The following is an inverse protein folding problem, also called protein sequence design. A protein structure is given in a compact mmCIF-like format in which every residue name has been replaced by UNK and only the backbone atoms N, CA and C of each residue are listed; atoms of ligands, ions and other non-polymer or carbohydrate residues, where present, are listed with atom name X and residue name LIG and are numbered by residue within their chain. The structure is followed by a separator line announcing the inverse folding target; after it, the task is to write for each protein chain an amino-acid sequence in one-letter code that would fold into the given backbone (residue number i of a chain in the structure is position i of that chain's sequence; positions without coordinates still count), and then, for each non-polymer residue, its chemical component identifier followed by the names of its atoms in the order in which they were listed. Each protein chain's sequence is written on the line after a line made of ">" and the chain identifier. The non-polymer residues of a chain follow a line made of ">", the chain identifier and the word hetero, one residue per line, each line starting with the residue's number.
data_IF_852204811051
#
_entry.id   IF_852204811051
#
_cell.length_a   1.000
_cell.length_b   1.000
_cell.length_c   1.000
_cell.angle_alpha   90.00
_cell.angle_beta   90.00
_cell.angle_gamma   90.00
#
_symmetry.space_group_name_H-M   'P 1'
#
loop_
_entity.id
_entity.type
_entity.pdbx_description
1 polymer ?
#
# COMPACT_ATOMS: atom_id res chain seq x y z
N UNK A 1 22.57 -12.72 -6.76
CA UNK A 1 21.66 -13.16 -5.88
C UNK A 1 20.46 -11.98 -5.38
N UNK A 2 19.14 -12.54 -5.70
CA UNK A 2 18.26 -11.22 -5.17
C UNK A 2 18.22 -11.14 -3.75
N UNK A 3 18.53 -10.27 -3.00
CA UNK A 3 18.18 -10.20 -1.99
C UNK A 3 16.95 -10.86 -0.90
N UNK A 4 17.04 -10.95 0.43
CA UNK A 4 15.91 -11.41 0.76
C UNK A 4 15.10 -10.40 0.42
N UNK A 5 15.17 -8.80 0.75
CA UNK A 5 14.21 -7.84 0.16
C UNK A 5 13.82 -7.89 -0.72
N UNK A 6 14.36 -8.79 -1.99
CA UNK A 6 13.60 -8.15 -3.41
C UNK A 6 12.79 -9.75 -3.28
N UNK A 7 13.13 -10.27 -2.40
CA UNK A 7 11.56 -11.60 -2.40
C UNK A 7 10.53 -10.96 -1.55
N UNK A 8 10.68 -11.11 -0.28
CA UNK A 8 9.72 -10.31 0.23
C UNK A 8 8.40 -9.25 0.26
N UNK A 9 9.22 -8.29 -0.60
CA UNK A 9 8.74 -6.87 -0.99
C UNK A 9 7.64 -7.32 -2.23
N UNK A 10 7.56 -7.76 -2.71
CA UNK A 10 6.14 -8.26 -3.76
C UNK A 10 5.30 -8.78 -3.21
N UNK A 11 5.77 -9.84 -2.23
CA UNK A 11 4.42 -10.63 -1.80
C UNK A 11 3.98 -10.14 -0.53
N UNK A 12 4.49 -9.01 0.10
CA UNK A 12 3.63 -8.41 1.29
C UNK A 12 2.80 -7.25 -0.05
N UNK A 13 3.17 -6.83 -0.85
CA UNK A 13 2.33 -5.70 -1.36
C UNK A 13 0.91 -6.52 -2.53
N UNK A 14 1.09 -8.07 -2.13
CA UNK A 14 0.27 -8.60 -3.09
C UNK A 14 -1.35 -8.71 -1.97
N UNK A 15 -0.54 -9.05 -0.49
CA UNK A 15 -1.58 -9.13 0.47
C UNK A 15 -2.22 -7.43 0.46
N UNK A 16 -1.55 -6.63 0.46
CA UNK A 16 -2.51 -5.56 0.75
C UNK A 16 -3.16 -5.08 -0.53
N UNK A 17 -3.19 -5.61 -1.68
CA UNK A 17 -4.40 -5.09 -2.62
C UNK A 17 -5.46 -7.12 -3.11
N UNK A 18 -5.62 -7.64 -1.85
CA UNK A 18 -6.30 -8.85 -2.06
C UNK A 18 -7.62 -8.49 -1.44
N UNK A 19 -8.51 -8.62 -1.91
CA UNK A 19 -10.57 -8.85 -1.79
C UNK A 19 -10.89 -9.74 -1.02
N UNK A 20 -10.02 -10.62 -0.80
CA UNK A 20 -10.33 -11.88 0.22
C UNK A 20 -10.31 -11.50 1.39
N UNK A 21 -10.80 -11.93 2.84
CA UNK A 21 -10.67 -12.23 4.24
C UNK A 21 -11.35 -13.71 3.56
N UNK A 22 -10.59 -14.70 4.09
CA UNK A 22 -9.05 -14.77 4.84
C UNK A 22 -7.86 -14.50 3.78
N UNK A 23 -6.85 -13.44 4.26
CA UNK A 23 -5.60 -13.61 3.30
C UNK A 23 -5.28 -14.93 3.32
N UNK A 24 -4.43 -15.81 2.58
CA UNK A 24 -4.15 -17.41 2.45
C UNK A 24 -2.43 -17.34 2.99
N UNK A 25 -2.60 -18.15 4.03
CA UNK A 25 -1.32 -17.90 4.43
C UNK A 25 -0.41 -19.27 4.21
N UNK A 26 -0.81 -20.32 3.55
CA UNK A 26 -0.23 -21.12 2.49
C UNK A 26 1.10 -21.03 1.70
N UNK A 27 1.23 -19.55 1.39
CA UNK A 27 1.89 -18.82 0.30
C UNK A 27 3.04 -18.31 1.18
N UNK A 28 3.19 -18.16 2.43
CA UNK A 28 4.21 -18.51 3.54
C UNK A 28 4.79 -19.22 3.33
N UNK A 29 4.07 -20.76 3.14
CA UNK A 29 5.05 -22.31 3.65
C UNK A 29 5.99 -22.79 2.33
N UNK A 30 5.49 -22.20 1.59
CA UNK A 30 6.08 -22.40 -0.02
C UNK A 30 7.16 -21.75 -0.54
N UNK A 31 8.30 -21.89 0.55
CA UNK A 31 10.12 -21.65 -0.10
C UNK A 31 10.56 -22.69 -0.26
N UNK A 32 11.32 -22.47 -0.92
CA UNK A 32 12.73 -24.01 -1.10
C UNK A 32 13.22 -24.20 -0.41
N UNK A 33 13.55 -25.51 -0.40
CA UNK A 33 14.37 -26.63 0.50
C UNK A 33 15.81 -25.65 1.04
N UNK A 34 16.36 -24.42 0.65
CA UNK A 34 17.60 -23.72 1.17
C UNK A 34 17.42 -23.48 2.28
N UNK A 35 16.56 -23.79 3.56
CA UNK A 35 16.37 -23.06 4.46
C UNK A 35 15.84 -23.28 5.98
N UNK A 36 16.72 -24.46 6.03
CA UNK A 36 16.45 -24.71 7.90
C UNK A 36 16.74 -24.14 8.88
N UNK A 37 17.58 -23.67 8.69
CA UNK A 37 18.27 -22.54 9.76
C UNK A 37 18.06 -21.25 9.63
N UNK A 38 17.61 -20.51 7.90
CA UNK A 38 16.62 -19.54 8.23
C UNK A 38 15.32 -19.30 8.29
N UNK A 39 15.01 -21.01 7.72
CA UNK A 39 12.79 -21.11 9.04
C UNK A 39 12.81 -20.95 10.37
N UNK A 40 14.18 -21.57 11.23
CA UNK A 40 14.13 -21.02 12.26
C UNK A 40 14.30 -19.87 12.89
N UNK A 41 14.79 -18.84 11.90
CA UNK A 41 14.74 -17.40 11.74
C UNK A 41 13.54 -16.75 11.55
N UNK A 42 13.10 -17.21 10.50
CA UNK A 42 12.20 -16.76 9.75
C UNK A 42 10.71 -17.21 10.53
N UNK A 43 10.78 -18.48 11.03
CA UNK A 43 9.76 -19.07 11.89
C UNK A 43 9.41 -18.37 12.95
N UNK A 44 9.66 -17.47 13.96
CA UNK A 44 9.46 -16.40 14.64
C UNK A 44 8.96 -15.39 14.14
N UNK A 45 9.37 -14.69 13.45
CA UNK A 45 8.84 -13.35 12.19
C UNK A 45 7.79 -13.78 11.85
N UNK A 46 7.46 -14.94 10.98
CA UNK A 46 6.81 -15.22 10.08
C UNK A 46 5.18 -15.41 11.25
N UNK A 47 5.92 -15.99 12.41
CA UNK A 47 4.52 -16.23 13.51
C UNK A 47 4.21 -14.77 13.99
N UNK A 48 5.22 -13.99 14.47
CA UNK A 48 4.92 -12.76 14.59
C UNK A 48 4.12 -11.82 13.76
N UNK A 49 4.16 -11.97 12.32
CA UNK A 49 3.72 -11.22 11.17
C UNK A 49 2.31 -11.83 11.13
N UNK A 50 2.10 -13.10 11.02
CA UNK A 50 0.86 -13.60 11.01
C UNK A 50 -0.01 -13.03 12.36
N UNK A 51 0.37 -13.16 13.23
CA UNK A 51 -0.19 -12.88 14.52
C UNK A 51 -0.86 -10.98 14.67
N UNK A 52 -0.23 -10.63 14.47
CA UNK A 52 0.35 -9.05 14.15
C UNK A 52 -0.56 -8.59 13.36
N UNK A 53 -0.96 -9.04 11.81
CA UNK A 53 -1.09 -8.37 10.65
C UNK A 53 -2.39 -9.35 9.84
N UNK A 54 -2.33 -10.70 9.82
CA UNK A 54 -3.46 -11.59 9.06
C UNK A 54 -4.30 -12.44 10.32
N UNK A 55 -3.93 -12.66 11.20
CA UNK A 55 -4.34 -13.69 12.16
C UNK A 55 -4.45 -15.38 11.91
N UNK A 56 -3.58 -16.33 12.42
CA UNK A 56 -2.74 -17.15 12.85
C UNK A 56 -3.98 -18.33 12.69
N UNK A 57 -4.31 -19.18 12.04
CA UNK A 57 -5.53 -20.52 11.70
C UNK A 57 -4.88 -21.08 13.02
N UNK A 58 -6.22 -21.00 13.70
CA UNK A 58 -6.58 -22.19 15.03
C UNK A 58 -7.56 -23.58 14.76
N UNK A 59 -7.79 -24.40 15.40
CA UNK A 59 -8.34 -25.52 15.20
C UNK A 59 -9.69 -24.94 14.68
N UNK A 60 -10.14 -25.96 13.62
CA UNK A 60 -11.30 -26.08 12.74
C UNK A 60 -11.14 -24.85 11.99
N UNK A 61 -9.91 -24.91 11.04
CA UNK A 61 -10.12 -23.69 10.23
C UNK A 61 -10.48 -22.26 10.71
N UNK A 62 -10.94 -21.49 11.83
CA UNK A 62 -11.11 -20.86 12.64
C UNK A 62 -9.81 -19.84 12.24
N UNK A 63 -9.67 -18.66 12.41
CA UNK A 63 -8.53 -17.71 12.77
C UNK A 63 -8.67 -16.71 13.45
N UNK A 64 -7.78 -16.75 14.88
CA UNK A 64 -7.30 -15.01 15.91
C UNK A 64 -7.71 -14.01 15.28
N UNK A 65 -8.20 -13.12 15.74
CA UNK A 65 -7.97 -11.97 15.42
C UNK A 65 -6.26 -11.19 15.23
N UNK A 66 -6.17 -10.47 14.10
CA UNK A 66 -4.79 -9.97 14.52
C UNK A 66 -4.51 -8.72 15.38
N UNK A 67 -3.79 -8.54 15.58
CA UNK A 67 -3.43 -7.26 16.77
C UNK A 67 -3.53 -6.10 15.48
N UNK A 68 -3.37 -6.06 14.39
CA UNK A 68 -3.62 -4.64 13.85
C UNK A 68 -4.67 -5.59 12.77
N UNK A 69 -6.00 -4.49 12.91
CA UNK A 69 -6.82 -5.41 11.68
C UNK A 69 -6.77 -5.07 10.46
N UNK A 70 -7.11 -6.20 9.46
CA UNK A 70 -6.93 -6.50 7.91
C UNK A 70 -7.16 -4.59 7.08
N UNK A 71 -8.56 -4.34 8.05
CA UNK A 71 -8.61 -2.84 7.09
C UNK A 71 -8.21 -2.01 7.32
N UNK A 72 -7.14 -1.98 8.39
CA UNK A 72 -6.38 -0.59 9.01
C UNK A 72 -5.18 -0.79 7.74
N UNK A 73 -4.41 -1.86 7.56
CA UNK A 73 -3.56 -2.07 6.38
C UNK A 73 -3.71 -2.51 5.15
N UNK A 74 -5.14 -3.20 5.26
CA UNK A 74 -5.16 -3.35 3.35
C UNK A 74 -5.41 -2.10 2.20
N UNK A 75 -5.35 -2.16 1.55
CA UNK A 75 -5.22 -0.92 0.53
C UNK A 75 -6.37 -1.30 -0.65
N UNK A 76 -7.08 -2.31 -0.75
CA UNK A 76 -8.15 -3.08 -1.49
C UNK A 76 -9.40 -1.91 -1.66
N UNK A 77 -9.94 -1.45 -0.92
CA UNK A 77 -10.89 -0.87 -0.78
C UNK A 77 -10.27 0.85 -1.37
N UNK A 78 -9.27 1.18 -1.14
CA UNK A 78 -8.48 2.36 -2.10
C UNK A 78 -8.83 2.31 -3.64
N UNK A 79 -8.98 1.01 -3.90
CA UNK A 79 -9.13 0.85 -5.45
C UNK A 79 -10.63 0.73 -5.76
N UNK A 80 -11.50 0.57 -4.96
CA UNK A 80 -12.88 0.71 -5.55
C UNK A 80 -13.38 2.02 -5.47
N UNK A 81 -12.72 2.84 -4.84
CA UNK A 81 -12.84 4.16 -4.36
C UNK A 81 -12.19 5.36 -5.20
N UNK A 82 -11.21 4.74 -6.47
CA UNK A 82 -10.35 5.54 -6.99
C UNK A 82 -9.15 6.46 -6.36
N UNK A 83 -8.88 6.23 -4.87
CA UNK A 83 -8.03 6.81 -4.03
C UNK A 83 -6.95 6.38 -4.00
N UNK A 84 -5.75 7.15 -3.80
CA UNK A 84 -4.33 7.49 -4.31
C UNK A 84 -3.64 6.17 -3.35
N UNK A 85 -3.19 5.58 -3.93
CA UNK A 85 -2.37 3.97 -3.54
C UNK A 85 -1.59 4.54 -2.53
N UNK A 86 -0.76 5.66 -2.49
CA UNK A 86 -0.02 5.94 -1.46
C UNK A 86 0.12 7.43 -1.26
N UNK A 87 0.61 7.59 0.21
CA UNK A 87 0.82 8.72 0.98
C UNK A 87 1.83 9.73 -0.13
N UNK A 88 2.39 9.78 -1.14
CA UNK A 88 3.01 10.26 -2.59
C UNK A 88 2.43 11.73 -2.24
N UNK A 89 1.48 11.38 -2.17
CA UNK A 89 1.06 13.69 -2.74
C UNK A 89 0.91 14.47 -1.05
N UNK A 90 1.13 13.64 0.43
CA UNK A 90 1.16 13.87 1.06
C UNK A 90 2.40 14.04 1.40
N UNK A 91 3.51 13.14 1.13
CA UNK A 91 4.66 13.22 0.99
C UNK A 91 5.70 14.65 0.30
N UNK A 92 4.92 14.55 -1.30
CA UNK A 92 5.21 15.62 -1.71
C UNK A 92 4.87 17.01 -1.37
N UNK A 93 3.53 17.19 -0.81
CA UNK A 93 3.48 18.38 -0.04
C UNK A 93 3.86 18.77 0.97
N UNK A 94 4.18 17.60 1.87
CA UNK A 94 5.14 17.58 2.93
C UNK A 94 6.53 18.66 2.93
N UNK A 95 7.13 17.64 1.81
CA UNK A 95 8.40 17.89 1.31
C UNK A 95 8.05 19.50 0.24
N UNK A 96 7.48 20.00 -0.21
CA UNK A 96 6.96 21.20 -0.87
C UNK A 96 7.04 22.10 -0.01
N UNK A 97 5.86 22.24 1.04
CA UNK A 97 5.55 22.99 2.80
C UNK A 97 6.74 23.23 3.31
N UNK A 98 7.75 21.83 3.77
CA UNK A 98 9.11 22.40 4.35
C UNK A 98 10.31 23.24 3.97
N UNK A 99 9.82 23.24 2.51
CA UNK A 99 10.99 23.86 1.78
C UNK A 99 10.54 25.29 1.55
N UNK A 100 8.95 25.99 1.58
CA UNK A 100 8.07 27.13 1.21
C UNK A 100 8.12 27.36 3.06
N UNK A 101 8.17 27.23 3.82
CA UNK A 101 8.16 27.50 5.19
C UNK A 101 9.54 27.73 5.45
N UNK A 102 9.52 29.24 6.63
CA UNK A 102 10.89 29.31 7.53
C UNK A 102 11.14 28.33 7.93
N UNK A 103 12.24 28.28 8.11
CA UNK A 103 13.39 27.30 8.66
C UNK A 103 13.23 27.56 10.19
N UNK A 104 12.94 26.46 11.20
CA UNK A 104 13.04 26.51 12.81
C UNK A 104 11.93 27.77 13.28
N UNK A 105 11.11 27.52 12.23
CA UNK A 105 9.74 28.59 13.19
C UNK A 105 9.43 28.57 14.23
N UNK A 106 9.06 29.42 14.82
CA UNK A 106 7.79 29.93 15.90
C UNK A 106 6.51 28.88 15.90
N UNK A 107 5.52 28.84 16.75
CA UNK A 107 4.44 28.19 16.61
C UNK A 107 3.69 29.16 16.05
N UNK A 108 3.80 30.20 16.16
CA UNK A 108 2.88 31.36 15.78
C UNK A 108 3.71 31.58 14.22
N UNK A 109 4.95 31.74 13.83
CA UNK A 109 4.76 31.82 12.79
C UNK A 109 4.67 30.61 11.60
N UNK A 110 4.37 28.93 12.01
CA UNK A 110 4.44 27.78 11.76
C UNK A 110 2.72 28.20 11.34
N UNK A 111 1.92 28.62 12.14
CA UNK A 111 0.32 29.61 11.98
C UNK A 111 0.46 29.58 10.41
N UNK A 112 1.35 30.89 10.55
CA UNK A 112 1.36 32.11 9.21
C UNK A 112 1.26 31.53 8.21
N UNK A 113 2.65 29.99 8.21
CA UNK A 113 3.08 29.57 6.65
C UNK A 113 1.91 28.59 6.68
N UNK A 114 1.41 27.61 7.35
CA UNK A 114 0.42 27.16 7.33
C UNK A 114 -1.01 27.94 6.37
N UNK A 115 -1.02 29.27 6.80
CA UNK A 115 -2.20 29.82 6.80
C UNK A 115 -1.82 30.30 4.69
N UNK A 116 -0.64 30.41 4.89
CA UNK A 116 -0.18 30.98 2.82
C UNK A 116 -0.50 29.78 2.25
N UNK A 117 -0.11 28.51 2.86
CA UNK A 117 0.11 27.04 2.21
C UNK A 117 -1.59 26.95 1.86
N UNK A 118 -2.42 27.24 3.06
CA UNK A 118 -4.06 26.88 2.78
C UNK A 118 -4.48 27.57 1.54
N UNK A 119 -4.43 29.10 1.64
CA UNK A 119 -4.93 30.23 0.64
C UNK A 119 -4.50 29.76 -0.35
N UNK A 120 -3.03 29.32 -0.90
CA UNK A 120 -2.33 28.85 -2.29
C UNK A 120 -3.51 27.59 -3.05
N UNK A 121 -3.51 26.39 -1.63
CA UNK A 121 -4.61 25.68 -2.05
C UNK A 121 -5.45 25.66 -2.36
N UNK A 122 -6.70 26.67 -1.74
CA UNK A 122 -7.76 27.26 -2.25
C UNK A 122 -7.81 27.75 -3.36
N UNK A 123 -6.94 28.30 -3.90
CA UNK A 123 -6.68 29.47 -5.06
C UNK A 123 -6.52 28.04 -6.39
N UNK A 124 -5.44 26.97 -6.22
CA UNK A 124 -5.41 25.87 -7.18
C UNK A 124 -6.55 25.36 -7.22
N UNK A 125 -7.50 24.81 -5.61
CA UNK A 125 -9.03 24.32 -5.81
C UNK A 125 -9.73 24.91 -6.60
N UNK A 126 -9.77 26.15 -6.62
CA UNK A 126 -10.71 26.96 -7.24
C UNK A 126 -10.66 27.04 -9.13
N UNK A 127 -9.13 27.02 -9.47
CA UNK A 127 -8.54 26.70 -10.36
C UNK A 127 -8.55 25.94 -11.41
N UNK A 128 -8.57 24.39 -10.57
CA UNK A 128 -9.34 23.24 -11.10
C UNK A 128 -10.84 22.94 -11.05
N UNK A 129 -11.15 23.55 -10.41
CA UNK A 129 -13.28 23.21 -10.59
C UNK A 129 -12.81 24.27 -11.92
N UNK A 130 -12.66 25.33 -11.94
CA UNK A 130 -13.08 26.09 -13.10
C UNK A 130 -12.33 25.62 -14.37
N UNK A 131 -11.55 24.35 -14.26
CA UNK A 131 -10.90 23.66 -15.32
C UNK A 131 -9.72 24.56 -16.11
N UNK A 132 -9.35 25.58 -15.67
CA UNK A 132 -7.88 26.56 -15.94
C UNK A 132 -6.60 25.81 -15.53
N UNK A 133 -6.75 24.52 -14.86
CA UNK A 133 -4.97 24.06 -14.84
C UNK A 133 -6.08 22.45 -15.01
N UNK A 134 -5.14 21.57 -15.29
CA UNK A 134 -4.61 20.08 -15.65
C UNK A 134 -4.13 19.68 -14.42
N UNK A 135 -4.22 18.88 -13.73
CA UNK A 135 -2.73 18.09 -13.15
C UNK A 135 -2.56 16.90 -14.03
N UNK A 136 -1.43 16.93 -14.23
CA UNK A 136 -0.57 15.43 -15.29
C UNK A 136 -0.42 14.60 -14.19
N UNK A 137 -1.02 13.39 -14.49
CA UNK A 137 -0.61 12.45 -13.62
C UNK A 137 0.78 11.71 -14.68
N UNK A 138 1.40 11.14 -14.07
CA UNK A 138 2.34 10.73 -15.40
C UNK A 138 1.75 9.10 -15.83
N UNK A 139 1.44 9.19 -16.81
CA UNK A 139 0.79 7.76 -17.47
C UNK A 139 1.21 6.88 -16.85
N UNK A 140 2.47 6.65 -16.17
CA UNK A 140 3.04 5.10 -15.95
C UNK A 140 2.14 5.29 -14.90
N UNK A 141 2.01 5.75 -14.27
CA UNK A 141 0.71 5.47 -12.50
C UNK A 141 -0.21 5.53 -12.99
N UNK A 142 -0.88 6.34 -14.34
CA UNK A 142 -2.28 5.60 -14.33
C UNK A 142 -2.73 4.39 -14.64
N UNK A 143 -1.81 4.12 -15.80
CA UNK A 143 -1.99 2.96 -16.86
C UNK A 143 -1.77 1.69 -15.37
N UNK A 144 -0.87 1.40 -14.70
CA UNK A 144 -0.71 1.06 -13.67
C UNK A 144 -1.77 0.82 -12.22
N UNK A 145 -2.20 1.86 -12.62
CA UNK A 145 -3.87 2.19 -12.10
C UNK A 145 -4.80 1.68 -12.55
N UNK A 146 -5.39 1.60 -14.00
CA UNK A 146 -6.18 0.84 -14.80
C UNK A 146 -6.06 -0.78 -15.02
N UNK A 147 -4.39 -1.19 -14.61
CA UNK A 147 -3.90 -2.21 -14.49
C UNK A 147 -4.73 -3.04 -13.45
N UNK A 148 -4.27 -2.72 -12.31
CA UNK A 148 -4.88 -3.17 -10.75
C UNK A 148 -6.17 -2.95 -10.57
N UNK A 149 -7.09 -2.02 -11.01
CA UNK A 149 -8.35 -1.55 -11.24
C UNK A 149 -9.29 -3.13 -12.13
N UNK A 150 -8.72 -3.27 -13.30
CA UNK A 150 -9.04 -4.10 -14.18
C UNK A 150 -8.64 -5.49 -13.57
N UNK A 151 -7.78 -5.80 -12.49
CA UNK A 151 -7.35 -7.02 -11.83
C UNK A 151 -8.46 -6.92 -10.38
N UNK A 152 -8.45 -6.03 -9.92
CA UNK A 152 -9.44 -6.41 -8.92
C UNK A 152 -11.00 -6.24 -9.15
N UNK A 153 -11.41 -6.14 -10.57
CA UNK A 153 -13.01 -6.16 -10.97
C UNK A 153 -12.70 -7.63 -11.62
N UNK A 154 -11.57 -8.26 -12.06
CA UNK A 154 -11.39 -9.61 -12.10
C UNK A 154 -11.42 -10.61 -11.41
N UNK A 155 -11.72 -9.98 -9.95
CA UNK A 155 -10.87 -11.15 -8.38
C UNK A 155 -11.80 -12.36 -8.67
N UNK A 156 -13.15 -12.20 -9.08
CA UNK A 156 -13.67 -13.88 -9.04
C UNK A 156 -13.43 -14.54 -9.95
N UNK A 157 -13.28 -14.44 -10.95
CA UNK A 157 -13.17 -14.53 -12.38
C UNK A 157 -11.78 -15.44 -13.05
N UNK A 158 -10.72 -14.47 -12.18
CA UNK A 158 -9.29 -15.02 -12.42
C UNK A 158 -9.43 -16.55 -10.86
N UNK A 159 -8.65 -17.55 -11.33
CA UNK A 159 -8.01 -18.59 -10.06
C UNK A 159 -6.70 -17.89 -9.48
N UNK A 160 -6.95 -18.55 -8.09
CA UNK A 160 -6.31 -17.32 -7.45
C UNK A 160 -4.76 -17.29 -7.69
N UNK A 161 -4.41 -18.62 -8.12
CA UNK A 161 -2.78 -18.27 -8.19
C UNK A 161 -2.19 -17.54 -9.85
N UNK A 162 -3.03 -17.25 -10.11
CA UNK A 162 -3.14 -16.46 -11.64
C UNK A 162 -4.04 -14.94 -11.16
N UNK A 163 -4.22 -14.64 -10.55
CA UNK A 163 -4.67 -13.13 -9.84
C UNK A 163 -3.76 -13.16 -8.72
N UNK A 164 -2.94 -13.70 -8.13
CA UNK A 164 -1.67 -13.38 -7.70
C UNK A 164 -0.38 -13.12 -7.92
N UNK A 165 -0.42 -13.93 -9.20
CA UNK A 165 0.92 -13.80 -10.11
C UNK A 165 0.67 -12.68 -10.90
N UNK A 166 -0.42 -12.26 -11.82
CA UNK A 166 -0.64 -10.78 -12.34
C UNK A 166 -0.59 -9.74 -11.28
N UNK A 167 -0.41 -9.76 -9.97
CA UNK A 167 -0.10 -8.77 -8.79
C UNK A 167 1.11 -8.57 -8.78
N UNK A 168 1.47 -9.24 -8.53
CA UNK A 168 3.08 -9.48 -8.18
C UNK A 168 3.81 -8.95 -9.28
N UNK A 169 3.47 -8.78 -10.76
CA UNK A 169 4.26 -8.70 -11.81
C UNK A 169 3.68 -6.85 -12.17
N UNK A 170 2.80 -6.69 -11.38
CA UNK A 170 2.44 -5.44 -11.26
C UNK A 170 3.91 -4.45 -10.20
N UNK A 171 3.95 -5.26 -8.96
CA UNK A 171 4.46 -4.28 -7.88
C UNK A 171 6.00 -4.82 -8.07
N UNK A 172 6.77 -5.42 -9.03
CA UNK A 172 8.13 -6.00 -9.08
C UNK A 172 8.79 -4.20 -9.70
N UNK A 173 9.08 -3.45 -9.02
CA UNK A 173 10.18 -2.19 -9.05
C UNK A 173 11.63 -2.54 -9.35
#
# INVERSE_FOLDING_TARGET
>A
MRSAKDFFKPKLAELAFNRVEPIPTEKFVQFPNFFNELMMLLGNFVDYFEDTFIGRVIRNNRRRAPRFSVNMWNCFSRLDEELLRTNNSSEGWNRAFKNSARENPSIYESIADLRIEQHSNLILAEQLEAGVVKTRKRIKYEMLNEQLQQLASNFYLLPRDIYFKRARALFNF
#
